data_IF_346384814035
#
_entry.id   IF_346384814035
#
_cell.length_a   1.000
_cell.length_b   1.000
_cell.length_c   1.000
_cell.angle_alpha   90.00
_cell.angle_beta   90.00
_cell.angle_gamma   90.00
#
_symmetry.space_group_name_H-M   'P 1'
#
loop_
_entity.id
_entity.type
_entity.pdbx_description
1 polymer ?
#
# COMPACT_ATOMS: atom_id res chain seq x y z
N UNK A 1 -3.47 -2.04 -30.36
CA UNK A 1 -4.75 -2.24 -29.78
C UNK A 1 -4.55 -3.59 -29.60
N UNK A 2 -4.13 -3.80 -27.99
CA UNK A 2 -4.19 -5.55 -27.99
C UNK A 2 -5.19 -6.19 -26.88
N UNK A 3 -6.17 -6.34 -27.16
CA UNK A 3 -7.22 -7.35 -26.01
C UNK A 3 -7.04 -9.13 -26.78
N UNK A 4 -6.66 -9.48 -25.74
CA UNK A 4 -6.74 -11.40 -26.02
C UNK A 4 -8.14 -11.56 -25.46
N UNK A 5 -8.33 -12.85 -26.19
CA UNK A 5 -9.38 -13.46 -25.52
C UNK A 5 -8.38 -15.09 -25.25
N UNK A 6 -9.78 -15.51 -24.23
CA UNK A 6 -9.07 -16.65 -22.99
C UNK A 6 -8.31 -17.82 -24.23
N UNK A 7 -8.93 -18.08 -25.98
CA UNK A 7 -9.01 -19.06 -26.71
C UNK A 7 -6.95 -18.98 -27.23
N UNK A 8 -6.31 -17.44 -27.11
CA UNK A 8 -5.27 -16.99 -27.50
C UNK A 8 -4.05 -16.97 -26.68
N UNK A 9 -4.22 -17.84 -25.07
CA UNK A 9 -3.54 -17.67 -24.44
C UNK A 9 -3.17 -18.64 -23.54
N UNK A 10 -2.21 -19.27 -22.89
CA UNK A 10 -1.85 -20.40 -21.74
C UNK A 10 -1.93 -19.61 -20.45
N UNK A 11 -2.87 -20.33 -19.59
CA UNK A 11 -2.90 -19.68 -18.26
C UNK A 11 -2.75 -20.88 -17.56
N UNK A 12 -1.28 -20.66 -16.63
CA UNK A 12 -1.17 -21.63 -15.46
C UNK A 12 -0.61 -21.29 -14.47
N UNK A 13 -1.19 -22.06 -12.97
CA UNK A 13 -0.52 -21.72 -11.54
C UNK A 13 0.82 -22.37 -11.94
N UNK A 14 2.15 -21.39 -11.22
CA UNK A 14 3.37 -21.29 -10.59
C UNK A 14 3.18 -21.14 -9.31
N UNK A 15 4.12 -22.27 -8.34
CA UNK A 15 4.25 -22.09 -7.03
C UNK A 15 5.60 -20.92 -6.86
N UNK A 16 4.84 -19.79 -5.79
CA UNK A 16 5.44 -18.77 -5.30
C UNK A 16 7.11 -19.29 -4.73
N UNK A 17 8.01 -18.79 -5.09
CA UNK A 17 9.40 -19.33 -5.00
C UNK A 17 9.54 -19.91 -3.37
N UNK A 18 8.93 -18.55 -2.82
CA UNK A 18 9.22 -18.09 -1.27
C UNK A 18 7.69 -18.41 -0.18
N UNK A 19 6.48 -18.58 -1.41
CA UNK A 19 5.18 -18.80 -0.50
C UNK A 19 4.51 -19.87 -0.81
N UNK A 20 4.07 -20.26 -0.32
CA UNK A 20 2.98 -21.74 -0.38
C UNK A 20 1.53 -21.45 -0.65
N UNK A 21 1.95 -20.42 -1.92
CA UNK A 21 1.10 -20.04 -2.77
C UNK A 21 1.27 -19.77 -4.15
N UNK A 22 -0.21 -20.14 -4.83
CA UNK A 22 0.02 -20.34 -6.62
C UNK A 22 -0.23 -18.99 -7.36
N UNK A 23 0.41 -18.89 -7.94
CA UNK A 23 0.37 -17.40 -8.77
C UNK A 23 -0.01 -17.55 -10.02
N UNK A 24 -1.09 -17.05 -10.68
CA UNK A 24 -1.83 -17.29 -11.98
C UNK A 24 -0.64 -16.70 -13.27
N UNK A 25 -0.21 -17.00 -14.06
CA UNK A 25 0.62 -16.63 -14.75
C UNK A 25 -0.11 -17.30 -16.34
N UNK A 26 -0.03 -15.92 -17.32
CA UNK A 26 -0.14 -15.61 -18.43
C UNK A 26 0.71 -15.55 -19.39
N UNK A 27 1.01 -17.19 -20.24
CA UNK A 27 1.90 -16.55 -21.46
C UNK A 27 1.09 -16.51 -22.83
N UNK A 28 1.53 -15.65 -23.40
CA UNK A 28 1.60 -15.11 -25.04
C UNK A 28 2.68 -14.70 -26.03
N UNK A 29 2.70 -15.94 -26.73
CA UNK A 29 3.82 -15.25 -27.70
C UNK A 29 5.33 -15.22 -27.03
N UNK A 30 5.25 -16.20 -26.69
CA UNK A 30 6.57 -16.82 -25.45
C UNK A 30 7.07 -15.63 -24.45
N UNK A 31 5.79 -14.20 -24.04
CA UNK A 31 6.12 -13.78 -23.28
C UNK A 31 5.28 -14.25 -22.25
N UNK A 32 5.63 -13.44 -20.65
CA UNK A 32 4.93 -13.95 -19.37
C UNK A 32 4.47 -12.96 -19.00
N UNK A 33 3.24 -13.30 -18.43
CA UNK A 33 2.57 -11.84 -17.57
C UNK A 33 1.87 -12.63 -16.27
N UNK A 34 1.76 -11.71 -15.45
CA UNK A 34 1.27 -11.45 -14.05
C UNK A 34 -0.22 -11.32 -13.92
N UNK A 35 -0.89 -11.32 -13.04
CA UNK A 35 -2.46 -10.66 -13.00
C UNK A 35 -2.04 -9.55 -12.26
N UNK A 36 -2.75 -8.75 -12.83
CA UNK A 36 -2.84 -7.20 -11.73
C UNK A 36 -3.75 -6.89 -11.41
N UNK A 37 -5.22 -6.83 -11.80
CA UNK A 37 -6.46 -7.07 -11.46
C UNK A 37 -7.72 -7.75 -12.37
N UNK A 38 -8.51 -8.44 -11.58
CA UNK A 38 -9.95 -8.63 -12.17
C UNK A 38 -11.26 -7.82 -12.53
N UNK A 39 -11.93 -7.80 -13.21
CA UNK A 39 -12.51 -6.98 -13.16
C UNK A 39 -14.25 -7.66 -13.45
N UNK A 40 -15.23 -7.76 -13.16
CA UNK A 40 -16.51 -8.37 -13.50
C UNK A 40 -17.06 -7.85 -14.97
N UNK A 41 -17.58 -8.51 -15.81
CA UNK A 41 -18.42 -8.24 -17.04
C UNK A 41 -19.09 -6.95 -16.59
N UNK A 42 -19.28 -6.43 -15.50
CA UNK A 42 -20.52 -4.78 -15.25
C UNK A 42 -18.90 -3.95 -15.43
N UNK A 43 -17.90 -3.89 -15.18
CA UNK A 43 -16.55 -2.82 -15.01
C UNK A 43 -16.11 -3.23 -16.11
N UNK A 44 -16.37 -3.51 -17.73
CA UNK A 44 -15.57 -3.77 -18.70
C UNK A 44 -14.76 -2.18 -18.81
N UNK A 45 -15.34 -1.32 -18.76
CA UNK A 45 -14.94 0.14 -18.67
C UNK A 45 -13.99 0.40 -17.66
N UNK A 46 -14.05 0.46 -16.60
CA UNK A 46 -12.80 0.42 -15.53
C UNK A 46 -11.95 -0.54 -15.93
N UNK A 47 -12.25 -1.57 -16.22
CA UNK A 47 -11.09 -2.47 -16.54
C UNK A 47 -9.83 -2.32 -17.91
N UNK A 48 -10.93 -1.62 -18.96
CA UNK A 48 -10.24 -0.82 -19.95
C UNK A 48 -9.44 0.41 -19.81
N UNK A 49 -10.32 1.50 -19.01
CA UNK A 49 -9.53 2.45 -18.59
C UNK A 49 -8.32 1.99 -17.49
N UNK A 50 -8.44 0.80 -17.02
CA UNK A 50 -6.64 0.59 -16.24
C UNK A 50 -5.98 0.43 -17.43
N UNK A 51 -6.03 -0.77 -18.15
CA UNK A 51 -5.20 -1.48 -19.12
C UNK A 51 -4.80 0.09 -20.29
N UNK A 52 -5.36 0.54 -20.20
CA UNK A 52 -4.80 2.28 -21.12
C UNK A 52 -3.58 2.83 -20.24
N UNK A 53 -4.39 3.62 -19.00
CA UNK A 53 -3.17 3.93 -18.07
C UNK A 53 -2.14 3.32 -17.97
N UNK A 54 -1.80 2.20 -17.48
CA UNK A 54 -0.99 1.68 -17.88
C UNK A 54 0.21 1.09 -18.82
N UNK A 55 -0.57 1.44 -20.07
CA UNK A 55 0.01 1.13 -21.11
C UNK A 55 0.49 2.48 -21.93
N UNK A 56 -0.62 3.14 -21.84
CA UNK A 56 -0.13 4.39 -22.61
C UNK A 56 0.14 5.74 -21.50
N UNK A 57 0.02 5.90 -20.35
CA UNK A 57 0.53 6.63 -19.48
C UNK A 57 1.38 6.41 -18.34
N UNK A 58 2.08 5.16 -18.36
CA UNK A 58 2.89 4.35 -17.71
C UNK A 58 3.75 3.72 -18.49
N UNK A 59 3.85 3.38 -19.70
CA UNK A 59 4.54 2.49 -20.29
C UNK A 59 4.72 1.15 -19.84
N UNK A 60 3.71 0.37 -19.58
CA UNK A 60 4.19 -0.49 -18.78
C UNK A 60 3.43 -1.75 -19.98
N UNK A 61 4.06 -2.74 -20.05
CA UNK A 61 3.69 -3.59 -20.93
C UNK A 61 2.80 -4.59 -20.64
N UNK A 62 1.44 -4.06 -20.52
CA UNK A 62 0.15 -5.13 -20.26
C UNK A 62 -0.72 -5.61 -21.04
N UNK A 63 -1.53 -6.09 -20.45
CA UNK A 63 -2.48 -7.07 -21.96
C UNK A 63 -3.77 -7.06 -21.07
N UNK A 64 -5.26 -7.16 -21.35
CA UNK A 64 -5.89 -7.32 -21.17
C UNK A 64 -6.78 -8.04 -22.33
N UNK A 65 -7.12 -9.33 -20.58
CA UNK A 65 -7.67 -10.63 -21.01
C UNK A 65 -9.54 -10.57 -20.81
N UNK A 66 -10.20 -11.02 -22.12
CA UNK A 66 -11.33 -10.67 -21.87
C UNK A 66 -11.63 -12.24 -21.84
N UNK A 67 -12.55 -12.90 -20.65
CA UNK A 67 -13.17 -13.96 -20.56
C UNK A 67 -14.78 -13.86 -20.20
N UNK A 68 -14.98 -15.11 -20.78
CA UNK A 68 -16.65 -15.27 -20.84
C UNK A 68 -17.27 -14.40 -19.20
N UNK A 69 -17.68 -13.60 -18.48
CA UNK A 69 -18.32 -13.02 -17.68
C UNK A 69 -17.56 -12.47 -17.11
N UNK A 70 -16.06 -12.11 -17.60
CA UNK A 70 -15.11 -11.26 -16.62
C UNK A 70 -14.19 -10.44 -17.44
N UNK A 71 -13.41 -9.40 -16.86
CA UNK A 71 -12.14 -9.21 -17.65
C UNK A 71 -11.07 -8.98 -16.47
N UNK A 72 -9.97 -8.83 -16.60
CA UNK A 72 -8.37 -9.36 -16.28
C UNK A 72 -7.23 -8.36 -17.17
N UNK A 73 -6.60 -7.78 -16.46
CA UNK A 73 -5.40 -7.20 -16.77
C UNK A 73 -4.27 -8.24 -16.06
N UNK A 74 -3.13 -7.69 -17.40
CA UNK A 74 -2.59 -8.79 -16.80
C UNK A 74 -0.75 -7.67 -16.86
N UNK A 75 0.07 -7.70 -16.47
CA UNK A 75 1.81 -6.92 -16.28
C UNK A 75 2.36 -8.27 -16.77
N UNK A 76 2.98 -7.34 -18.05
CA UNK A 76 4.41 -8.79 -18.80
C UNK A 76 5.55 -8.52 -17.06
N UNK A 77 6.31 -9.73 -17.21
CA UNK A 77 7.13 -9.95 -16.39
C UNK A 77 8.65 -11.05 -17.16
N UNK A 78 9.35 -10.90 -16.44
CA UNK A 78 10.49 -12.02 -16.66
C UNK A 78 10.39 -13.47 -15.83
N UNK A 79 10.80 -14.30 -15.96
CA UNK A 79 10.27 -15.64 -14.78
C UNK A 79 11.60 -15.15 -13.95
N UNK A 80 12.43 -15.01 -14.50
CA UNK A 80 13.36 -14.66 -12.94
C UNK A 80 13.17 -13.49 -12.04
N UNK A 81 12.44 -12.75 -12.52
CA UNK A 81 12.20 -11.21 -11.60
C UNK A 81 11.30 -12.13 -10.14
N UNK A 82 10.44 -13.68 -10.36
CA UNK A 82 9.34 -14.42 -9.56
C UNK A 82 10.57 -14.77 -8.62
N UNK A 83 11.57 -14.84 -8.41
CA UNK A 83 12.53 -14.87 -6.93
C UNK A 83 12.51 -13.53 -6.37
N UNK A 84 11.96 -12.65 -6.64
CA UNK A 84 12.23 -11.26 -5.98
C UNK A 84 11.06 -10.50 -6.86
N UNK A 85 9.98 -11.00 -6.45
CA UNK A 85 8.83 -10.33 -6.73
C UNK A 85 7.70 -9.95 -5.23
N UNK A 86 8.07 -8.56 -5.58
CA UNK A 86 7.42 -7.50 -4.42
C UNK A 86 5.73 -7.58 -5.03
N UNK A 87 4.77 -7.45 -4.24
CA UNK A 87 3.70 -7.68 -4.88
C UNK A 87 2.96 -6.31 -5.67
N UNK A 88 1.83 -6.66 -6.50
CA UNK A 88 1.98 -5.15 -7.25
C UNK A 88 1.69 -3.90 -6.75
N UNK A 89 1.42 -3.17 -7.28
CA UNK A 89 1.59 -1.48 -6.29
C UNK A 89 0.16 -1.65 -6.12
N UNK A 90 -1.05 -1.53 -6.42
CA UNK A 90 -2.21 -2.02 -6.26
C UNK A 90 -2.44 -2.64 -5.09
N UNK A 91 -2.27 -3.78 -4.85
CA UNK A 91 -2.45 -5.03 -3.12
C UNK A 91 -1.43 -4.52 -2.61
N UNK A 92 -0.64 -3.96 -2.42
CA UNK A 92 0.76 -3.69 -1.65
C UNK A 92 0.25 -2.46 -0.96
N UNK A 93 -0.55 -1.32 -1.64
CA UNK A 93 -1.10 -0.14 -0.83
C UNK A 93 -1.72 -0.08 0.31
N UNK A 94 -2.86 -0.78 0.11
CA UNK A 94 -3.57 -1.00 1.71
C UNK A 94 -2.95 -1.69 2.91
N UNK A 95 -1.89 -2.67 2.45
CA UNK A 95 -1.15 -3.10 3.75
C UNK A 95 0.40 -1.76 4.08
N UNK A 96 0.76 -1.43 3.16
CA UNK A 96 1.32 0.14 3.27
C UNK A 96 0.77 1.05 4.10
N UNK A 97 -0.45 1.16 4.10
CA UNK A 97 -1.22 2.48 4.04
C UNK A 97 -1.74 1.88 5.98
N UNK A 98 -2.37 0.57 5.91
CA UNK A 98 -2.08 0.08 7.47
C UNK A 98 -1.08 0.19 8.35
N UNK A 99 0.06 -0.23 7.90
CA UNK A 99 1.30 -0.18 8.79
C UNK A 99 1.85 1.11 8.78
N UNK A 100 1.17 2.38 7.63
CA UNK A 100 1.84 3.49 8.02
C UNK A 100 0.61 4.34 9.77
N UNK A 101 -0.53 3.53 9.07
CA UNK A 101 -1.79 3.89 10.29
C UNK A 101 -1.34 3.58 11.80
N UNK A 102 -0.66 2.17 11.90
CA UNK A 102 -0.07 1.52 12.85
C UNK A 102 0.60 2.26 13.75
N UNK A 103 2.07 3.32 12.54
CA UNK A 103 3.45 3.96 13.35
C UNK A 103 2.83 5.20 13.89
N UNK A 104 1.08 5.83 13.03
CA UNK A 104 0.78 7.18 13.88
C UNK A 104 0.10 6.71 15.07
N UNK A 105 -0.85 5.91 15.10
CA UNK A 105 -1.52 5.40 16.34
C UNK A 105 -0.27 5.10 17.60
N UNK A 106 0.92 4.15 17.31
CA UNK A 106 1.75 4.15 18.25
C UNK A 106 2.04 5.55 19.09
N UNK A 107 2.70 6.67 18.08
CA UNK A 107 3.29 7.31 18.20
C UNK A 107 2.09 8.45 19.31
N UNK A 108 1.16 8.05 18.39
CA UNK A 108 -0.23 9.16 18.92
C UNK A 108 -0.52 8.63 20.54
N UNK A 109 -0.68 7.25 20.67
CA UNK A 109 -1.03 6.37 22.45
C UNK A 109 0.41 7.10 22.59
N UNK A 110 1.42 6.81 22.57
CA UNK A 110 2.86 6.88 23.09
C UNK A 110 2.56 8.67 23.94
N UNK A 111 2.02 9.69 23.13
CA UNK A 111 2.58 10.71 23.51
C UNK A 111 0.83 11.13 24.65
N UNK A 112 -0.28 10.28 24.14
CA UNK A 112 -0.72 10.39 25.10
C UNK A 112 -0.73 9.58 26.42
N UNK A 113 -0.01 8.92 26.95
CA UNK A 113 0.40 8.37 27.87
C UNK A 113 1.43 8.28 28.96
N UNK A 114 2.55 9.30 28.05
CA UNK A 114 3.67 9.76 28.41
C UNK A 114 3.82 10.58 28.83
N UNK A 115 3.17 11.78 27.63
CA UNK A 115 3.56 13.22 27.68
C UNK A 115 1.76 14.09 28.36
N UNK A 116 0.63 12.89 28.78
CA UNK A 116 -0.69 13.40 29.19
C UNK A 116 -1.40 13.76 27.88
N UNK A 117 -3.13 14.02 28.19
CA UNK A 117 -4.24 14.38 27.47
C UNK A 117 -4.06 15.61 26.90
N UNK A 118 -3.19 16.80 27.32
CA UNK A 118 -2.86 18.35 26.99
C UNK A 118 -1.78 18.20 25.87
N UNK A 119 -1.13 17.68 25.58
CA UNK A 119 0.47 17.04 24.46
C UNK A 119 -0.66 16.37 23.20
N UNK A 120 -1.32 15.14 23.46
CA UNK A 120 -1.45 14.27 22.63
C UNK A 120 -3.12 15.18 21.69
N UNK A 121 -3.88 15.85 22.49
CA UNK A 121 -4.37 17.11 22.12
C UNK A 121 -3.89 18.41 21.20
N UNK A 122 -2.52 18.61 21.25
CA UNK A 122 -2.11 19.65 20.40
C UNK A 122 -1.22 18.58 18.98
N UNK A 123 -1.16 17.86 19.25
CA UNK A 123 -0.65 16.26 18.39
C UNK A 123 -1.57 16.16 17.55
N UNK A 124 -2.80 16.23 17.52
CA UNK A 124 -3.78 15.69 16.83
C UNK A 124 -4.42 17.14 16.19
N UNK A 125 -4.18 18.42 16.36
CA UNK A 125 -3.91 19.32 15.83
C UNK A 125 -2.95 19.76 14.50
N UNK A 126 -1.32 19.49 15.01
CA UNK A 126 -0.63 19.30 13.94
C UNK A 126 -0.49 18.18 13.11
N UNK A 127 -1.37 17.24 13.81
CA UNK A 127 -1.53 15.88 12.50
C UNK A 127 -2.50 16.54 11.38
N UNK A 128 -3.41 16.82 11.78
CA UNK A 128 -4.63 17.70 11.18
C UNK A 128 -3.85 18.92 10.40
N UNK A 129 -3.32 19.18 10.45
CA UNK A 129 -2.89 20.58 9.68
C UNK A 129 -1.52 19.59 8.88
N UNK A 130 -1.02 18.66 8.97
CA UNK A 130 -0.28 18.10 8.32
C UNK A 130 -1.02 17.26 7.11
N UNK A 131 -2.53 16.50 7.22
CA UNK A 131 -3.10 16.39 6.75
C UNK A 131 -3.47 17.04 5.31
N UNK A 132 -4.06 18.72 5.91
CA UNK A 132 -4.70 19.56 4.97
C UNK A 132 -3.53 19.85 4.67
N UNK A 133 -2.31 20.25 4.82
CA UNK A 133 -1.30 21.07 3.95
C UNK A 133 -1.32 19.99 2.63
N UNK A 134 -1.15 18.57 2.93
CA UNK A 134 -0.50 17.84 2.22
C UNK A 134 -1.57 17.15 1.40
N UNK A 135 -2.94 17.52 1.34
CA UNK A 135 -4.32 16.81 0.92
C UNK A 135 -4.58 15.67 1.03
N UNK A 136 -4.06 15.38 1.93
CA UNK A 136 -4.75 13.25 2.34
C UNK A 136 -6.20 13.42 2.29
N UNK A 137 -6.55 12.37 1.40
CA UNK A 137 -7.69 11.95 1.32
C UNK A 137 -8.93 11.74 2.59
N UNK A 138 -9.60 11.95 2.81
CA UNK A 138 -10.59 11.21 3.92
C UNK A 138 -10.12 11.92 4.93
N UNK A 139 -9.69 12.91 5.12
CA UNK A 139 -9.35 13.90 6.71
C UNK A 139 -9.38 15.40 6.58
N UNK A 140 -10.36 15.49 5.68
CA UNK A 140 -11.61 16.74 5.62
C UNK A 140 -11.85 17.07 7.10
N UNK A 141 -12.34 17.02 7.88
CA UNK A 141 -12.97 16.73 9.23
C UNK A 141 -11.90 16.60 10.18
N UNK A 142 -12.53 17.12 11.62
CA UNK A 142 -11.87 17.07 12.86
C UNK A 142 -12.20 14.92 13.43
N UNK A 143 -13.69 15.00 12.97
CA UNK A 143 -14.23 13.45 13.10
C UNK A 143 -13.23 12.55 12.38
N UNK A 144 -13.22 12.83 11.13
CA UNK A 144 -12.66 11.60 9.75
C UNK A 144 -10.95 11.53 10.53
N UNK A 145 -10.18 12.57 11.05
CA UNK A 145 -8.96 12.32 11.64
C UNK A 145 -9.09 11.71 12.93
N UNK A 146 -10.22 11.82 13.96
CA UNK A 146 -9.90 11.29 15.12
C UNK A 146 -9.85 9.66 14.69
N UNK A 147 -10.84 9.44 13.71
CA UNK A 147 -10.93 7.90 12.83
C UNK A 147 -9.68 7.26 12.66
N UNK A 148 -8.78 8.12 12.29
CA UNK A 148 -7.78 7.02 11.78
C UNK A 148 -7.01 7.41 13.28
N UNK A 149 -7.01 7.75 13.72
CA UNK A 149 -6.30 7.68 15.01
C UNK A 149 -6.72 7.07 16.29
N UNK A 150 -7.71 6.43 16.28
CA UNK A 150 -8.50 5.46 17.49
C UNK A 150 -8.76 4.43 16.36
N UNK A 151 -9.71 3.98 15.56
CA UNK A 151 -10.02 2.95 15.04
C UNK A 151 -8.62 1.67 14.53
N UNK A 152 -9.01 0.33 15.14
CA UNK A 152 -8.16 -0.87 14.75
C UNK A 152 -7.94 -0.64 13.07
N UNK A 153 -6.62 -0.38 12.80
CA UNK A 153 -6.14 -0.73 11.60
C UNK A 153 -5.95 -1.72 11.03
N UNK A 154 -6.22 -3.10 11.59
CA UNK A 154 -6.44 -4.63 11.17
C UNK A 154 -7.91 -4.78 10.98
N UNK A 155 -8.88 -4.01 11.29
CA UNK A 155 -10.05 -4.72 11.46
C UNK A 155 -10.69 -3.51 10.65
N UNK A 156 -9.95 -2.63 9.77
CA UNK A 156 -10.34 -1.54 8.93
C UNK A 156 -11.07 -1.94 7.36
N UNK A 157 -12.56 -2.20 6.91
CA UNK A 157 -12.71 -2.89 5.47
C UNK A 157 -12.18 -2.28 4.74
N UNK A 158 -12.45 -0.98 4.90
CA UNK A 158 -12.46 0.17 3.76
C UNK A 158 -10.94 1.62 3.73
N UNK A 159 -9.79 0.98 3.36
CA UNK A 159 -8.60 1.67 3.44
C UNK A 159 -8.57 3.28 3.04
N UNK A 160 -8.42 4.36 3.59
CA UNK A 160 -8.36 5.63 2.46
C UNK A 160 -7.21 5.77 1.01
N UNK A 161 -7.83 5.93 0.23
CA UNK A 161 -7.38 6.26 -1.26
C UNK A 161 -6.25 6.47 -0.95
N UNK A 162 -4.99 6.64 0.11
CA UNK A 162 -3.88 7.37 0.05
C UNK A 162 -2.67 6.24 -0.96
N UNK A 163 -2.40 7.69 -1.66
CA UNK A 163 -1.00 7.25 -2.79
C UNK A 163 0.21 6.60 -1.63
N UNK A 164 1.71 6.65 -2.10
CA UNK A 164 2.57 6.32 -2.00
C UNK A 164 3.55 7.46 -1.61
N UNK A 165 2.95 8.51 -1.93
CA UNK A 165 3.42 9.37 -2.00
C UNK A 165 2.59 10.56 -0.32
N UNK A 166 1.66 10.13 -0.13
CA UNK A 166 1.18 10.44 1.26
C UNK A 166 1.72 9.26 2.27
N UNK A 167 1.87 8.24 1.95
CA UNK A 167 3.01 7.70 3.04
C UNK A 167 3.74 8.24 3.54
N UNK A 168 4.79 8.36 2.18
CA UNK A 168 6.34 8.34 2.66
C UNK A 168 5.72 10.40 2.78
N UNK A 169 5.17 10.87 2.73
CA UNK A 169 5.12 12.47 3.73
C UNK A 169 4.76 12.03 5.01
N UNK A 170 3.68 11.32 5.49
CA UNK A 170 3.35 10.56 7.06
C UNK A 170 4.48 10.49 7.76
N UNK A 171 4.75 9.84 7.25
CA UNK A 171 6.32 9.21 8.10
C UNK A 171 7.25 10.08 8.22
N UNK A 172 7.67 11.08 7.01
CA UNK A 172 8.68 12.31 7.06
C UNK A 172 8.02 13.21 8.63
N UNK A 173 6.96 13.62 7.94
CA UNK A 173 5.95 14.53 9.24
C UNK A 173 5.93 13.70 10.53
N UNK A 174 5.27 12.62 10.47
CA UNK A 174 5.14 12.05 11.87
C UNK A 174 6.53 11.66 12.58
N UNK A 175 7.93 11.59 12.07
CA UNK A 175 9.22 10.80 12.32
C UNK A 175 9.51 12.48 12.88
N UNK A 176 9.06 13.79 12.59
CA UNK A 176 9.21 15.42 12.99
C UNK A 176 8.64 15.36 14.13
N UNK A 177 7.32 15.00 13.87
CA UNK A 177 6.48 15.48 14.80
C UNK A 177 6.80 14.49 16.21
N UNK A 178 7.05 13.55 16.38
CA UNK A 178 7.56 12.60 17.24
C UNK A 178 9.02 12.92 17.99
N UNK A 179 9.79 13.47 17.02
CA UNK A 179 11.09 13.86 17.57
C UNK A 179 11.03 15.74 18.37
N UNK A 180 9.86 16.17 18.07
CA UNK A 180 9.46 17.34 18.53
C UNK A 180 8.96 17.12 20.05
N UNK A 181 7.98 16.38 19.98
CA UNK A 181 7.14 15.67 21.35
C UNK A 181 8.10 15.19 22.48
N UNK A 182 8.87 14.10 21.57
CA UNK A 182 10.22 13.26 22.90
C UNK A 182 11.19 14.07 23.09
N UNK A 183 11.91 14.46 22.18
CA UNK A 183 13.05 15.33 22.14
C UNK A 183 14.06 14.36 21.69
N UNK A 184 13.82 13.79 21.40
CA UNK A 184 15.06 12.37 20.14
C UNK A 184 13.88 11.78 19.55
N UNK A 185 15.27 10.82 18.37
CA UNK A 185 14.17 9.66 17.76
C UNK A 185 14.12 8.58 18.27
N UNK A 186 14.14 8.12 19.73
CA UNK A 186 13.90 6.92 20.16
C UNK A 186 13.05 6.01 19.98
N UNK A 187 11.64 7.18 20.11
CA UNK A 187 10.56 6.82 20.05
C UNK A 187 9.94 5.80 18.47
N UNK A 188 11.03 5.80 17.52
CA UNK A 188 10.89 5.40 15.90
C UNK A 188 11.05 3.75 16.34
N UNK A 189 12.11 3.22 17.49
CA UNK A 189 12.11 2.02 17.89
C UNK A 189 10.84 1.34 18.34
N UNK A 190 10.32 1.92 19.14
CA UNK A 190 9.30 1.67 20.46
C UNK A 190 7.73 1.99 19.15
N UNK A 191 8.18 2.52 18.23
CA UNK A 191 6.64 2.94 17.37
C UNK A 191 6.90 1.68 16.09
N UNK A 192 7.91 1.03 15.74
CA UNK A 192 7.83 0.02 15.11
C UNK A 192 7.96 -1.15 15.96
N UNK A 193 7.53 -1.38 17.05
CA UNK A 193 7.08 -2.46 17.96
C UNK A 193 5.86 -2.81 17.72
N UNK A 194 4.53 -1.92 17.19
CA UNK A 194 3.58 -2.16 16.96
C UNK A 194 3.09 -2.07 15.71
N UNK A 195 4.14 -2.95 14.51
CA UNK A 195 4.21 -3.43 13.28
C UNK A 195 4.17 -5.10 13.73
N UNK A 196 4.24 -5.53 15.24
CA UNK A 196 4.37 -7.08 15.67
C UNK A 196 2.73 -7.23 15.50
N UNK A 197 1.86 -6.54 15.24
CA UNK A 197 0.10 -6.90 15.36
C UNK A 197 0.22 -7.37 13.87
N UNK A 198 1.10 -6.76 13.03
CA UNK A 198 1.22 -7.27 11.52
C UNK A 198 1.26 -8.82 11.54
N UNK A 199 0.90 -9.72 10.59
CA UNK A 199 0.93 -10.77 10.22
C UNK A 199 3.22 -10.67 9.54
N UNK A 200 3.64 -11.75 10.13
CA UNK A 200 5.10 -12.09 9.91
C UNK A 200 5.39 -11.35 8.47
N UNK A 201 4.61 -12.32 7.45
CA UNK A 201 5.14 -11.86 5.72
C UNK A 201 4.76 -10.58 5.51
N UNK A 202 4.02 -9.65 5.73
CA UNK A 202 3.08 -8.46 5.94
C UNK A 202 4.28 -7.01 6.46
N UNK A 203 4.67 -7.32 7.57
CA UNK A 203 5.44 -6.85 8.44
C UNK A 203 7.18 -6.81 7.75
N UNK A 204 7.46 -7.80 7.02
CA UNK A 204 8.63 -7.67 6.30
C UNK A 204 8.49 -7.29 5.31
N UNK A 205 7.42 -7.27 4.67
CA UNK A 205 7.31 -6.12 3.20
C UNK A 205 6.91 -5.21 3.18
N UNK A 206 6.42 -4.60 4.44
CA UNK A 206 6.13 -3.32 5.39
C UNK A 206 7.70 -2.69 5.26
N UNK A 207 8.80 -3.24 5.88
CA UNK A 207 9.71 -2.98 6.42
C UNK A 207 10.79 -3.19 5.46
N UNK A 208 10.59 -3.84 4.19
CA UNK A 208 11.12 -3.67 2.90
C UNK A 208 11.45 -2.81 2.57
N UNK A 209 9.66 -2.05 2.08
CA UNK A 209 9.53 -0.82 1.59
C UNK A 209 10.23 0.18 2.07
N UNK A 210 9.90 0.59 3.58
CA UNK A 210 10.26 1.20 4.41
C UNK A 210 11.77 1.91 4.04
N UNK A 211 12.86 0.74 4.18
CA UNK A 211 14.22 0.76 3.65
C UNK A 211 14.55 1.67 2.68
N UNK A 212 13.93 1.36 1.43
CA UNK A 212 13.73 1.92 -0.13
C UNK A 212 13.33 3.38 -0.07
N UNK A 213 12.90 3.86 1.11
CA UNK A 213 12.41 5.23 1.17
C UNK A 213 13.37 6.28 1.49
N UNK A 214 12.90 7.52 0.95
CA UNK A 214 13.79 8.74 1.62
C UNK A 214 13.77 8.50 3.21
N UNK A 215 12.48 8.67 3.26
CA UNK A 215 11.86 8.77 4.93
C UNK A 215 12.14 7.76 5.49
N UNK A 216 12.24 6.56 5.07
CA UNK A 216 12.99 5.27 5.73
C UNK A 216 13.97 5.04 6.30
N UNK A 217 14.99 5.85 6.22
CA UNK A 217 16.03 5.95 6.46
C UNK A 217 16.13 7.06 8.33
N UNK A 218 15.06 7.38 8.22
CA UNK A 218 14.60 8.23 10.01
C UNK A 218 14.14 7.04 10.45
N UNK A 219 13.86 6.30 10.06
CA UNK A 219 12.97 5.05 11.00
C UNK A 219 14.36 4.07 11.34
N UNK A 220 15.29 3.98 11.30
CA UNK A 220 16.33 3.36 11.23
C UNK A 220 17.43 3.95 12.51
#
# INVERSE_FOLDING_TARGET
>A
MFILKRQDVEISSVQHPKKDQQIPILRYQGQTFRLLSIFSAAQEEDARALWRDLTDNRGKACVLLEEPGRYSVWGKIRLEQLEGIEPSQGETLPLLTQACLLLLQAVYIDIEDLLGGRQVSAFRREIATVFQRWRFPQTDSPDAIEQWLTVDPLAIVQMPPWHEQHLNTLLQELHRLGKQYFGNANFAGRALEALQDLPEPERRQFLHWLRRLPAGKLWQ
#
